data_IF_256016807790
#
_entry.id   IF_256016807790
#
_cell.length_a   1.000
_cell.length_b   1.000
_cell.length_c   1.000
_cell.angle_alpha   90.00
_cell.angle_beta   90.00
_cell.angle_gamma   90.00
#
_symmetry.space_group_name_H-M   'P 1'
#
loop_
_entity.id
_entity.type
_entity.pdbx_description
1 polymer ?
#
# COMPACT_ATOMS: atom_id res chain seq x y z
N UNK A 1 48.57 -14.24 -21.88
CA UNK A 1 47.94 -14.58 -21.01
C UNK A 1 46.98 -13.42 -20.31
N UNK A 2 45.80 -13.44 -21.05
CA UNK A 2 45.11 -12.16 -20.41
C UNK A 2 44.38 -12.10 -19.35
N UNK A 3 44.29 -11.04 -18.45
CA UNK A 3 43.77 -11.09 -16.92
C UNK A 3 42.14 -11.32 -17.54
N UNK A 4 42.08 -12.19 -16.84
CA UNK A 4 40.18 -12.69 -16.90
C UNK A 4 39.89 -12.67 -15.34
N UNK A 5 40.26 -11.29 -15.10
CA UNK A 5 39.74 -10.58 -13.78
C UNK A 5 38.56 -9.51 -13.51
N UNK A 6 37.86 -9.23 -14.91
CA UNK A 6 37.41 -8.43 -14.83
C UNK A 6 36.64 -8.33 -13.48
N UNK A 7 36.88 -7.51 -12.69
CA UNK A 7 35.54 -7.09 -11.40
C UNK A 7 34.44 -6.15 -11.29
N UNK A 8 33.48 -7.55 -12.28
CA UNK A 8 32.62 -7.26 -12.18
C UNK A 8 31.40 -7.36 -10.81
N UNK A 9 31.69 -6.22 -10.37
CA UNK A 9 30.97 -6.22 -8.80
C UNK A 9 29.43 -6.62 -9.42
N UNK A 10 28.92 -7.78 -9.12
CA UNK A 10 28.26 -8.44 -9.09
C UNK A 10 27.06 -7.83 -7.42
N UNK A 11 26.33 -7.21 -8.10
CA UNK A 11 25.44 -6.46 -7.26
C UNK A 11 24.37 -7.27 -7.00
N UNK A 12 24.08 -8.19 -5.65
CA UNK A 12 23.16 -8.51 -5.46
C UNK A 12 22.66 -7.96 -4.67
N UNK A 13 21.48 -8.03 -5.02
CA UNK A 13 20.32 -7.38 -3.79
C UNK A 13 19.98 -7.62 -2.80
N UNK A 14 20.09 -6.84 -1.61
CA UNK A 14 19.89 -7.46 -0.17
C UNK A 14 18.35 -7.51 0.31
N UNK A 15 18.07 -8.24 1.89
CA UNK A 15 17.09 -8.05 1.84
C UNK A 15 16.10 -6.99 2.08
N UNK A 16 17.04 -6.12 2.32
CA UNK A 16 14.98 -4.59 2.25
C UNK A 16 15.41 -4.34 0.88
N UNK A 17 15.93 -4.37 0.03
CA UNK A 17 15.43 -3.92 -1.49
C UNK A 17 14.70 -5.32 -1.85
N UNK A 18 14.50 -6.37 -1.76
CA UNK A 18 13.47 -7.21 -1.72
C UNK A 18 12.50 -6.93 -1.26
N UNK A 19 12.30 -6.37 0.06
CA UNK A 19 11.30 -5.79 1.15
C UNK A 19 10.68 -4.90 0.46
N UNK A 20 11.55 -3.65 -0.61
CA UNK A 20 11.06 -2.54 -1.17
C UNK A 20 10.19 -2.63 -2.50
N UNK A 21 11.45 -3.77 -2.92
CA UNK A 21 10.17 -4.94 -4.20
C UNK A 21 9.09 -5.01 -4.26
N UNK A 22 8.83 -5.88 -2.75
CA UNK A 22 7.66 -6.52 -2.64
C UNK A 22 6.53 -5.82 -2.71
N UNK A 23 7.17 -4.72 -1.70
CA UNK A 23 5.90 -3.60 -1.69
C UNK A 23 5.97 -2.96 -2.96
N UNK A 24 6.14 -2.63 -3.36
CA UNK A 24 5.96 -1.76 -4.74
C UNK A 24 5.00 -2.92 -6.19
N UNK A 25 5.40 -3.99 -5.98
CA UNK A 25 4.51 -4.66 -6.62
C UNK A 25 2.96 -5.23 -5.81
N UNK A 26 3.28 -5.42 -4.82
CA UNK A 26 1.90 -5.40 -3.78
C UNK A 26 0.73 -4.24 -4.25
N UNK A 27 1.53 -2.58 -4.32
CA UNK A 27 1.27 -1.51 -4.43
C UNK A 27 0.69 -1.54 -5.74
N UNK A 28 1.29 -2.02 -7.17
CA UNK A 28 1.02 -2.05 -8.31
C UNK A 28 -0.55 -3.03 -8.54
N UNK A 29 0.21 -4.28 -8.14
CA UNK A 29 -1.03 -4.98 -8.42
C UNK A 29 -2.66 -4.31 -7.52
N UNK A 30 -2.78 -3.75 -6.54
CA UNK A 30 -3.92 -3.17 -6.14
C UNK A 30 -4.21 -2.22 -6.72
N UNK A 31 -3.34 -1.28 -7.23
CA UNK A 31 -3.74 0.23 -7.74
C UNK A 31 -4.12 -0.10 -9.42
N UNK A 32 -4.13 -1.27 -10.44
CA UNK A 32 -4.33 -1.71 -10.95
C UNK A 32 -6.10 -2.67 -10.95
N UNK A 33 -6.28 -2.78 -10.10
CA UNK A 33 -7.14 -3.80 -9.44
C UNK A 33 -7.11 -5.59 -10.01
N UNK A 34 -6.06 -5.53 -9.70
CA UNK A 34 -5.79 -7.00 -10.16
C UNK A 34 -5.80 -8.13 -9.20
N UNK A 35 -5.92 -9.64 -9.22
CA UNK A 35 -6.06 -10.25 -8.46
C UNK A 35 -4.30 -10.87 -7.56
N UNK A 36 -4.35 -9.90 -6.16
CA UNK A 36 -3.03 -10.20 -5.52
C UNK A 36 -3.08 -11.84 -5.11
N UNK A 37 -1.72 -12.21 -5.45
CA UNK A 37 -1.62 -13.80 -5.39
C UNK A 37 -0.21 -13.72 -4.90
N UNK A 38 0.44 -14.63 -4.42
CA UNK A 38 1.47 -14.90 -3.79
C UNK A 38 2.75 -15.08 -4.52
N UNK A 39 2.53 -16.12 -5.51
CA UNK A 39 3.22 -16.68 -6.47
C UNK A 39 3.81 -15.06 -7.75
N UNK A 40 2.52 -14.61 -8.03
CA UNK A 40 2.64 -13.17 -8.98
C UNK A 40 3.41 -11.98 -8.57
N UNK A 41 3.32 -12.02 -6.88
CA UNK A 41 3.86 -11.22 -5.57
C UNK A 41 5.19 -11.52 -6.08
N UNK A 42 5.62 -12.71 -5.81
CA UNK A 42 7.30 -13.35 -5.41
C UNK A 42 8.20 -13.03 -6.99
N UNK A 43 7.20 -13.42 -8.24
CA UNK A 43 7.73 -13.30 -9.49
C UNK A 43 8.27 -12.29 -9.92
N UNK A 44 7.13 -10.98 -10.11
CA UNK A 44 7.54 -9.72 -9.87
C UNK A 44 8.27 -8.86 -9.10
N UNK A 45 8.18 -9.02 -8.19
CA UNK A 45 9.54 -9.18 -6.99
C UNK A 45 10.89 -9.28 -7.59
N UNK A 46 10.57 -10.55 -8.21
CA UNK A 46 12.38 -11.51 -8.65
C UNK A 46 12.66 -12.18 -6.84
N UNK A 47 11.60 -12.67 -6.49
CA UNK A 47 11.86 -13.28 -4.88
C UNK A 47 11.54 -15.03 -6.21
N UNK A 48 12.30 -15.23 -6.32
CA UNK A 48 12.73 -16.55 -7.06
C UNK A 48 12.91 -17.72 -5.75
N UNK A 49 12.99 -18.83 -6.43
CA UNK A 49 13.00 -19.97 -5.41
C UNK A 49 14.88 -20.40 -4.41
N UNK A 50 15.70 -19.54 -5.34
CA UNK A 50 17.10 -19.25 -5.26
C UNK A 50 16.90 -18.61 -3.56
N UNK A 51 16.40 -17.33 -4.15
CA UNK A 51 16.50 -15.86 -3.52
C UNK A 51 15.47 -16.11 -1.80
N UNK A 52 14.55 -17.35 -1.76
CA UNK A 52 13.98 -17.70 -0.66
C UNK A 52 14.74 -18.88 0.52
N UNK A 53 15.74 -19.68 -0.83
CA UNK A 53 16.84 -20.29 0.08
C UNK A 53 17.92 -19.62 0.63
N UNK A 54 18.16 -18.31 0.66
CA UNK A 54 19.00 -17.30 0.88
C UNK A 54 18.49 -16.33 1.85
N UNK A 55 17.35 -16.09 1.70
CA UNK A 55 16.49 -15.24 2.97
C UNK A 55 14.64 -16.27 2.95
N UNK A 56 14.61 -17.18 3.66
CA UNK A 56 13.61 -17.59 4.06
C UNK A 56 12.69 -16.79 4.35
N UNK A 57 12.65 -15.74 5.40
CA UNK A 57 11.68 -14.96 5.77
C UNK A 57 11.26 -13.99 4.62
N UNK A 58 11.75 -13.85 3.26
CA UNK A 58 10.94 -13.24 2.47
C UNK A 58 9.24 -13.54 2.14
N UNK A 59 9.10 -15.46 2.64
CA UNK A 59 7.74 -15.58 2.41
C UNK A 59 7.16 -15.79 2.84
N UNK A 60 7.43 -15.74 4.43
CA UNK A 60 6.30 -14.81 5.50
C UNK A 60 6.23 -13.46 5.42
N UNK A 61 6.97 -12.66 4.75
CA UNK A 61 6.96 -10.87 4.45
C UNK A 61 5.85 -11.17 3.46
N UNK A 62 6.35 -11.64 2.53
CA UNK A 62 5.00 -11.25 1.36
C UNK A 62 3.79 -11.72 1.58
N UNK A 63 3.47 -12.63 2.57
CA UNK A 63 2.14 -13.46 3.01
C UNK A 63 1.61 -12.31 4.28
N UNK A 64 2.37 -11.32 5.16
CA UNK A 64 1.74 -10.65 5.84
C UNK A 64 1.87 -9.05 5.25
N UNK A 65 2.29 -8.38 4.09
CA UNK A 65 2.23 -7.19 3.35
C UNK A 65 1.16 -7.79 2.77
N UNK A 66 0.65 -9.03 1.92
CA UNK A 66 -0.18 -9.36 1.08
C UNK A 66 -1.87 -8.77 1.91
N UNK A 67 -2.08 -9.17 3.26
CA UNK A 67 -2.65 -8.87 4.42
C UNK A 67 -2.95 -7.62 4.31
N UNK A 68 -1.76 -7.34 5.01
CA UNK A 68 -1.62 -5.75 5.52
C UNK A 68 -2.25 -4.53 4.38
N UNK A 69 -2.03 -4.86 2.95
CA UNK A 69 -2.66 -4.23 1.76
C UNK A 69 -3.77 -3.92 1.38
N UNK A 70 -4.34 -5.69 1.30
CA UNK A 70 -5.39 -5.29 1.43
C UNK A 70 -6.55 -5.02 1.92
N UNK A 71 -6.09 -5.12 3.33
CA UNK A 71 -6.67 -4.28 4.55
C UNK A 71 -7.20 -2.73 4.65
N UNK A 72 -5.76 -2.06 4.19
CA UNK A 72 -5.49 -0.95 3.51
C UNK A 72 -7.02 -0.53 2.20
N UNK A 73 -6.41 -1.35 1.43
CA UNK A 73 -7.03 -1.15 0.38
C UNK A 73 -8.13 -0.88 0.43
N UNK A 74 -8.94 -1.83 1.53
CA UNK A 74 -10.40 -2.22 1.38
C UNK A 74 -10.94 -0.32 2.48
N UNK A 75 -10.17 -0.25 3.18
CA UNK A 75 -10.27 1.16 3.90
C UNK A 75 -10.59 2.34 2.95
N UNK A 76 -9.51 2.68 2.19
CA UNK A 76 -9.39 3.59 1.40
C UNK A 76 -10.53 3.65 0.65
N UNK A 77 -10.83 2.06 -0.11
CA UNK A 77 -12.08 2.58 -0.96
C UNK A 77 -13.21 2.46 -0.14
N UNK A 78 -13.54 2.72 1.32
CA UNK A 78 -14.51 2.95 1.96
C UNK A 78 -14.67 4.34 2.22
N UNK A 79 -13.02 4.60 2.43
CA UNK A 79 -13.45 6.53 2.79
C UNK A 79 -13.21 6.95 1.51
N UNK A 80 -13.24 6.56 0.02
CA UNK A 80 -13.51 7.11 -1.09
C UNK A 80 -14.86 7.28 -1.49
N UNK A 81 -15.30 6.31 -1.00
CA UNK A 81 -17.04 6.09 -1.10
C UNK A 81 -17.59 6.81 0.00
N UNK A 82 -17.18 6.95 0.89
CA UNK A 82 -18.27 7.75 1.86
C UNK A 82 -17.86 9.68 1.73
N UNK A 83 -16.48 9.88 1.02
CA UNK A 83 -16.11 11.50 0.25
C UNK A 83 -17.07 11.58 -0.57
N UNK A 84 -17.18 10.54 -1.52
CA UNK A 84 -17.77 10.92 -3.30
C UNK A 84 -19.13 10.63 -2.67
N UNK A 85 -20.06 10.03 -1.56
CA UNK A 85 -21.28 9.77 -1.39
C UNK A 85 -21.78 11.35 -0.71
N UNK A 86 -20.73 12.38 -0.12
CA UNK A 86 -21.03 13.20 0.62
C UNK A 86 -21.10 14.19 -0.19
N UNK A 87 -20.14 14.50 -1.05
CA UNK A 87 -20.08 15.53 -1.87
C UNK A 87 -21.11 15.59 -3.07
N UNK A 88 -21.34 14.51 -3.00
CA UNK A 88 -22.96 13.88 -4.32
C UNK A 88 -24.27 14.75 -3.35
N UNK A 89 -23.90 14.59 -1.76
CA UNK A 89 -25.45 15.11 -1.17
C UNK A 89 -25.20 16.45 -0.52
N UNK A 90 -24.35 17.60 -1.78
CA UNK A 90 -23.61 18.80 -0.79
C UNK A 90 -23.54 18.62 0.65
N UNK A 91 -23.02 17.60 1.17
CA UNK A 91 -22.79 18.22 2.72
C UNK A 91 -21.27 18.01 2.78
N UNK A 92 -21.03 18.90 3.78
CA UNK A 92 -19.54 19.43 4.28
C UNK A 92 -18.42 18.06 4.72
N UNK A 93 -17.14 17.94 4.04
CA UNK A 93 -16.92 17.02 3.80
C UNK A 93 -16.29 17.33 5.39
N UNK A 94 -15.98 16.55 7.02
CA UNK A 94 -15.58 17.00 7.95
C UNK A 94 -14.63 15.33 8.08
N UNK A 95 -13.98 15.44 9.40
CA UNK A 95 -13.60 14.57 9.94
C UNK A 95 -14.65 13.64 10.63
N UNK A 96 -15.20 13.88 11.10
CA UNK A 96 -16.83 13.20 11.63
C UNK A 96 -17.40 12.71 10.47
N UNK A 97 -18.24 13.67 9.52
CA UNK A 97 -18.92 12.75 8.65
C UNK A 97 -18.14 12.04 7.69
N UNK A 98 -16.88 12.02 7.57
CA UNK A 98 -16.42 10.62 6.96
C UNK A 98 -16.57 9.33 7.54
N UNK A 99 -15.91 9.20 9.10
CA UNK A 99 -16.20 8.10 10.13
C UNK A 99 -17.68 7.94 10.14
N UNK A 100 -18.84 8.95 10.12
CA UNK A 100 -19.88 8.38 10.55
C UNK A 100 -20.26 7.48 9.00
N UNK A 101 -20.17 8.36 7.76
CA UNK A 101 -20.45 7.39 6.62
C UNK A 101 -19.97 6.29 6.75
N UNK A 102 -18.60 6.18 7.07
CA UNK A 102 -17.82 5.00 6.55
C UNK A 102 -18.87 3.59 8.13
N UNK A 103 -19.19 4.45 9.10
CA UNK A 103 -19.75 3.27 9.99
C UNK A 103 -18.76 2.79 10.66
N UNK A 104 -17.36 3.72 10.93
CA UNK A 104 -16.39 3.15 11.73
C UNK A 104 -16.41 3.56 13.55
N UNK A 105 -16.41 2.62 14.08
CA UNK A 105 -16.55 2.94 15.43
C UNK A 105 -14.85 3.89 15.99
N UNK A 106 -15.30 5.06 16.39
CA UNK A 106 -14.60 6.28 16.93
C UNK A 106 -13.31 5.80 17.59
N UNK A 107 -13.58 5.26 18.30
CA UNK A 107 -12.22 4.53 19.46
C UNK A 107 -11.63 3.72 18.79
N UNK A 108 -12.36 2.83 17.92
CA UNK A 108 -10.96 2.01 16.90
C UNK A 108 -10.37 2.84 15.83
N UNK A 109 -10.56 4.26 15.65
CA UNK A 109 -10.20 4.84 14.33
C UNK A 109 -9.18 5.94 14.79
N UNK A 110 -9.27 6.12 16.40
CA UNK A 110 -8.66 7.07 17.05
C UNK A 110 -7.94 6.29 17.13
N UNK A 111 -7.54 5.11 17.34
CA UNK A 111 -6.29 4.14 17.97
C UNK A 111 -5.28 3.58 16.32
N UNK A 112 -6.58 3.58 14.81
CA UNK A 112 -5.55 3.48 14.37
C UNK A 112 -5.32 4.61 13.29
N UNK A 113 -3.90 4.63 13.14
CA UNK A 113 -3.26 5.97 12.49
C UNK A 113 -3.24 6.05 11.34
N UNK A 114 -3.65 4.59 10.55
CA UNK A 114 -3.50 5.02 9.09
C UNK A 114 -4.84 5.59 8.58
N UNK A 115 -6.00 5.51 9.69
CA UNK A 115 -7.15 5.97 9.21
C UNK A 115 -7.09 7.47 8.83
N UNK A 116 -6.67 7.67 10.43
CA UNK A 116 -6.87 8.98 11.02
C UNK A 116 -6.04 9.77 10.08
N UNK A 117 -4.58 9.37 9.40
CA UNK A 117 -3.59 10.53 8.16
C UNK A 117 -4.70 10.26 6.94
N UNK A 118 -4.76 8.75 6.52
CA UNK A 118 -5.79 9.28 5.85
C UNK A 118 -6.82 10.08 5.10
N UNK A 119 -7.81 10.12 6.50
CA UNK A 119 -8.76 10.89 6.64
C UNK A 119 -7.97 12.22 6.37
N UNK A 120 -6.95 12.70 7.31
CA UNK A 120 -6.55 14.13 7.06
C UNK A 120 -5.90 14.67 5.96
N UNK A 121 -5.38 13.52 5.39
CA UNK A 121 -4.47 14.12 4.19
C UNK A 121 -5.72 14.52 3.12
N UNK A 122 -7.37 13.83 2.91
CA UNK A 122 -8.37 14.19 2.16
C UNK A 122 -8.79 15.17 2.37
N UNK A 123 -8.73 15.52 3.54
CA UNK A 123 -9.33 16.76 3.99
C UNK A 123 -8.84 17.77 3.32
N UNK A 124 -7.21 17.67 3.39
CA UNK A 124 -6.08 18.55 3.27
C UNK A 124 -6.63 19.16 1.64
N UNK A 125 -6.55 18.21 0.77
CA UNK A 125 -6.79 17.63 -0.49
C UNK A 125 -8.00 18.72 -1.28
N UNK A 126 -9.27 17.90 -0.31
CA UNK A 126 -10.81 18.55 -0.67
C UNK A 126 -10.52 20.34 0.16
N UNK A 127 -9.78 20.96 0.87
CA UNK A 127 -10.22 22.27 1.19
C UNK A 127 -9.30 23.40 -0.14
N UNK A 128 -8.09 22.69 -0.56
CA UNK A 128 -7.62 23.25 -1.77
C UNK A 128 -8.25 23.37 -2.69
N UNK A 129 -8.94 22.25 -3.22
CA UNK A 129 -9.84 22.05 -4.27
C UNK A 129 -11.05 23.48 -3.96
N UNK A 130 -11.37 24.11 -3.19
CA UNK A 130 -12.20 24.51 -2.59
C UNK A 130 -11.58 26.12 -3.07
N UNK A 131 -10.12 26.50 -2.82
CA UNK A 131 -9.82 27.99 -3.08
C UNK A 131 -9.32 27.97 -4.55
N UNK A 132 -9.20 26.88 -5.45
CA UNK A 132 -9.15 27.60 -6.32
C UNK A 132 -10.39 27.61 -7.74
N UNK A 133 -11.01 27.44 -6.79
CA UNK A 133 -12.33 27.78 -7.72
C UNK A 133 -12.86 29.41 -7.27
#
# INVERSE_FOLDING_TARGET
MENCLNNIDTYYKDIEEYKIDINNTIEHIISKNERLVFAIVAEKAGVTRFVVRQYPELRNYILQRMVYYKEINIINKKIDRAVNSLLKANKSITFISIINKCKFNSDAVYQNQYIKDRIRTLLIENNHRKITI
#
